data_IF_207938401695
#
_entry.id   IF_207938401695
#
_cell.length_a   1.000
_cell.length_b   1.000
_cell.length_c   1.000
_cell.angle_alpha   90.00
_cell.angle_beta   90.00
_cell.angle_gamma   90.00
#
_symmetry.space_group_name_H-M   'P 1'
#
loop_
_entity.id
_entity.type
_entity.pdbx_description
1 polymer ?
#
# COMPACT_ATOMS: atom_id res chain seq x y z
N UNK A 1 -56.11 -20.89 -11.24
CA UNK A 1 -54.56 -20.66 -10.08
C UNK A 1 -53.56 -20.66 -10.96
N UNK A 2 -52.45 -19.98 -10.77
CA UNK A 2 -51.20 -19.87 -11.24
C UNK A 2 -50.32 -20.26 -9.87
N UNK A 3 -48.87 -20.76 -10.11
CA UNK A 3 -47.67 -20.63 -9.55
C UNK A 3 -46.76 -20.08 -10.35
N UNK A 4 -46.21 -19.05 -9.27
CA UNK A 4 -45.39 -17.86 -9.06
C UNK A 4 -43.87 -17.75 -8.18
N UNK A 5 -42.76 -18.60 -8.91
CA UNK A 5 -41.43 -18.72 -7.85
C UNK A 5 -41.93 -19.12 -6.48
N UNK A 6 -42.82 -20.48 -6.71
CA UNK A 6 -43.45 -21.31 -5.67
C UNK A 6 -44.69 -20.88 -5.34
N UNK A 7 -44.84 -20.17 -5.60
CA UNK A 7 -46.55 -19.02 -4.75
C UNK A 7 -47.68 -19.30 -5.61
N UNK A 8 -48.68 -19.58 -5.09
CA UNK A 8 -49.97 -19.69 -5.90
C UNK A 8 -50.19 -18.82 -6.01
N UNK A 9 -51.02 -18.22 -6.74
CA UNK A 9 -51.59 -16.77 -7.21
C UNK A 9 -52.90 -16.85 -8.02
N UNK A 10 -53.68 -16.07 -7.51
CA UNK A 10 -55.12 -16.21 -8.24
C UNK A 10 -54.79 -15.03 -9.39
N UNK A 11 -55.50 -15.49 -10.20
CA UNK A 11 -55.64 -14.25 -11.93
C UNK A 11 -56.87 -14.06 -11.89
N UNK A 12 -57.26 -12.54 -11.39
CA UNK A 12 -58.40 -11.71 -11.61
C UNK A 12 -59.25 -11.74 -13.32
N UNK A 13 -58.55 -11.41 -14.21
CA UNK A 13 -58.59 -11.94 -15.43
C UNK A 13 -57.68 -12.76 -16.21
N UNK A 14 -57.45 -12.91 -17.86
CA UNK A 14 -56.68 -13.59 -18.04
C UNK A 14 -55.35 -12.19 -17.79
N UNK A 15 -54.21 -12.25 -17.93
CA UNK A 15 -52.95 -11.85 -18.46
C UNK A 15 -51.85 -11.99 -18.96
N UNK A 16 -51.28 -11.13 -20.07
CA UNK A 16 -50.01 -12.00 -20.71
C UNK A 16 -49.06 -12.04 -19.73
N UNK A 17 -47.83 -12.69 -19.99
CA UNK A 17 -46.55 -12.99 -19.15
C UNK A 17 -46.24 -11.16 -18.91
N UNK A 18 -46.09 -10.34 -20.08
CA UNK A 18 -46.03 -8.79 -19.94
C UNK A 18 -46.64 -8.19 -18.73
N UNK A 19 -48.02 -8.38 -19.29
CA UNK A 19 -48.82 -7.57 -18.06
C UNK A 19 -49.01 -7.98 -16.91
N UNK A 20 -48.68 -9.44 -16.58
CA UNK A 20 -48.35 -10.12 -15.20
C UNK A 20 -46.61 -9.23 -14.57
N UNK A 21 -46.01 -9.01 -15.25
CA UNK A 21 -44.61 -8.81 -15.37
C UNK A 21 -44.75 -7.18 -14.63
N UNK A 22 -45.62 -6.29 -15.42
CA UNK A 22 -45.54 -4.72 -14.99
C UNK A 22 -46.08 -5.06 -14.11
N UNK A 23 -47.59 -5.60 -14.12
CA UNK A 23 -48.29 -4.93 -13.18
C UNK A 23 -47.67 -5.83 -11.52
N UNK A 24 -46.97 -6.82 -11.41
CA UNK A 24 -46.33 -6.81 -10.10
C UNK A 24 -44.75 -6.11 -10.19
N UNK A 25 -44.88 -5.34 -10.93
CA UNK A 25 -43.48 -4.32 -10.32
C UNK A 25 -42.13 -4.86 -10.55
N UNK A 26 -42.03 -6.60 -11.40
CA UNK A 26 -40.60 -7.16 -12.51
C UNK A 26 -40.33 -5.79 -13.46
N UNK A 27 -39.25 -5.58 -13.81
CA UNK A 27 -38.68 -4.98 -15.22
C UNK A 27 -38.70 -6.25 -16.20
N UNK A 28 -39.53 -6.09 -17.12
CA UNK A 28 -39.58 -7.19 -18.45
C UNK A 28 -38.46 -7.75 -19.03
N UNK A 29 -37.15 -6.61 -19.04
CA UNK A 29 -35.93 -6.44 -19.91
C UNK A 29 -34.86 -7.00 -18.62
N UNK A 30 -35.26 -7.21 -17.25
CA UNK A 30 -34.31 -7.57 -16.14
C UNK A 30 -34.35 -8.87 -15.79
N UNK A 31 -35.35 -9.39 -16.41
CA UNK A 31 -36.07 -10.86 -15.70
C UNK A 31 -35.66 -11.94 -16.89
N UNK A 32 -35.71 -12.87 -16.53
CA UNK A 32 -35.77 -14.37 -17.75
C UNK A 32 -37.38 -15.15 -16.85
N UNK A 33 -37.79 -15.85 -18.15
CA UNK A 33 -39.19 -16.63 -17.85
C UNK A 33 -39.02 -17.82 -18.01
N UNK A 34 -38.93 -18.81 -17.08
CA UNK A 34 -39.19 -20.53 -17.30
C UNK A 34 -40.91 -20.49 -17.03
N UNK A 35 -41.32 -21.08 -18.05
CA UNK A 35 -43.24 -21.08 -17.84
C UNK A 35 -42.97 -22.89 -18.30
N UNK A 36 -43.71 -23.51 -17.55
CA UNK A 36 -43.84 -24.77 -17.32
C UNK A 36 -42.72 -25.39 -17.99
N UNK A 37 -41.66 -25.45 -17.29
CA UNK A 37 -40.32 -26.17 -17.47
C UNK A 37 -39.79 -25.48 -19.29
N UNK A 38 -40.00 -24.53 -19.31
CA UNK A 38 -39.50 -24.32 -20.88
C UNK A 38 -39.14 -22.69 -20.64
N UNK A 39 -38.23 -22.39 -21.06
CA UNK A 39 -37.60 -21.19 -21.39
C UNK A 39 -38.63 -20.40 -22.31
N UNK A 40 -38.86 -19.05 -22.10
CA UNK A 40 -40.58 -18.46 -22.92
C UNK A 40 -38.86 -17.07 -23.31
N UNK A 41 -38.62 -17.13 -25.07
CA UNK A 41 -38.68 -16.42 -25.76
C UNK A 41 -38.77 -15.30 -25.35
N UNK A 42 -38.14 -14.14 -24.98
CA UNK A 42 -38.53 -12.46 -24.76
C UNK A 42 -39.65 -12.23 -25.52
N UNK A 43 -39.23 -12.27 -26.62
CA UNK A 43 -40.30 -12.01 -28.04
C UNK A 43 -41.98 -12.24 -27.49
N UNK A 44 -41.93 -13.80 -27.11
CA UNK A 44 -43.34 -14.36 -26.84
C UNK A 44 -44.29 -13.64 -25.50
N UNK A 45 -43.19 -12.75 -24.52
CA UNK A 45 -43.40 -12.15 -23.18
C UNK A 45 -45.17 -11.70 -23.62
N UNK A 46 -45.30 -11.08 -24.28
CA UNK A 46 -46.88 -10.10 -24.55
C UNK A 46 -47.75 -11.22 -25.13
N UNK A 47 -47.78 -12.16 -25.96
CA UNK A 47 -48.66 -12.90 -26.49
C UNK A 47 -48.89 -13.97 -25.50
N UNK A 48 -47.78 -14.43 -24.97
CA UNK A 48 -47.93 -15.41 -24.07
C UNK A 48 -49.40 -15.08 -22.88
N UNK A 49 -50.63 -15.67 -22.95
CA UNK A 49 -51.50 -15.63 -22.17
C UNK A 49 -51.19 -16.83 -20.32
N UNK A 50 -50.96 -16.44 -19.70
CA UNK A 50 -51.29 -16.94 -18.33
C UNK A 50 -52.59 -17.83 -18.02
N UNK A 51 -52.42 -19.51 -18.33
CA UNK A 51 -53.40 -20.50 -17.97
C UNK A 51 -53.73 -20.77 -16.88
N UNK A 52 -54.75 -21.29 -15.97
CA UNK A 52 -55.05 -22.06 -14.83
C UNK A 52 -54.12 -23.15 -15.18
N UNK A 53 -53.19 -23.59 -14.36
CA UNK A 53 -52.38 -24.42 -14.01
C UNK A 53 -51.10 -24.20 -14.22
N UNK A 54 -50.68 -23.26 -14.94
CA UNK A 54 -49.41 -22.65 -14.66
C UNK A 54 -48.38 -22.99 -14.16
N UNK A 55 -46.90 -22.75 -13.94
CA UNK A 55 -46.16 -22.44 -13.27
C UNK A 55 -45.12 -22.21 -13.90
N UNK A 56 -44.93 -20.45 -13.23
CA UNK A 56 -43.95 -19.66 -13.73
C UNK A 56 -42.89 -19.48 -13.11
N UNK A 57 -41.74 -19.42 -13.64
CA UNK A 57 -40.35 -18.55 -12.82
C UNK A 57 -39.71 -17.58 -13.33
N UNK A 58 -39.67 -16.59 -12.25
CA UNK A 58 -39.03 -15.32 -12.76
C UNK A 58 -37.75 -15.03 -11.98
N UNK A 59 -37.46 -14.74 -12.99
CA UNK A 59 -35.75 -15.17 -12.35
C UNK A 59 -34.88 -13.73 -12.66
N UNK A 60 -34.01 -13.04 -11.99
CA UNK A 60 -33.24 -11.97 -12.09
C UNK A 60 -31.79 -12.21 -11.68
N UNK A 61 -30.85 -11.50 -12.18
CA UNK A 61 -29.36 -11.70 -11.54
C UNK A 61 -29.51 -10.55 -10.35
N UNK A 62 -29.08 -11.33 -9.13
CA UNK A 62 -28.27 -11.16 -8.16
C UNK A 62 -27.69 -9.97 -7.91
N UNK A 63 -28.19 -8.84 -7.53
CA UNK A 63 -26.87 -7.65 -7.44
C UNK A 63 -26.45 -7.89 -6.01
N UNK A 64 -25.04 -7.91 -6.17
CA UNK A 64 -24.67 -7.82 -4.93
C UNK A 64 -23.93 -6.61 -3.76
N UNK A 65 -24.92 -5.75 -3.12
CA UNK A 65 -24.57 -4.48 -2.45
C UNK A 65 -25.11 -3.85 -2.00
N UNK A 66 -25.14 -3.96 -0.70
CA UNK A 66 -25.94 -2.38 -0.10
C UNK A 66 -25.18 -1.14 -0.28
N UNK A 67 -25.07 -0.52 -1.15
CA UNK A 67 -24.39 0.40 -1.75
C UNK A 67 -24.65 1.79 -0.79
N UNK A 68 -24.37 1.96 0.44
CA UNK A 68 -24.19 2.93 1.39
C UNK A 68 -22.81 4.02 0.46
N UNK A 69 -22.29 4.67 -0.59
CA UNK A 69 -21.94 5.22 -0.79
C UNK A 69 -21.76 6.53 0.12
N UNK A 70 -20.89 7.13 0.92
CA UNK A 70 -20.95 7.99 1.69
C UNK A 70 -19.43 8.32 1.34
N UNK A 71 -19.86 9.14 0.47
CA UNK A 71 -18.15 9.80 -0.11
C UNK A 71 -17.52 10.20 1.17
N UNK A 72 -16.31 9.46 1.59
CA UNK A 72 -15.25 9.99 2.21
C UNK A 72 -15.08 11.27 2.16
N UNK A 73 -14.66 12.39 2.20
CA UNK A 73 -14.02 13.34 2.56
C UNK A 73 -12.66 13.01 2.51
N UNK A 74 -11.71 12.88 1.30
CA UNK A 74 -10.76 12.79 0.96
C UNK A 74 -9.82 13.90 0.87
N UNK A 75 -9.13 13.92 2.24
CA UNK A 75 -7.87 14.84 2.95
C UNK A 75 -6.74 14.22 2.28
N UNK A 76 -6.31 14.98 1.35
CA UNK A 76 -4.92 14.91 0.68
C UNK A 76 -4.47 13.96 1.14
N UNK A 77 -3.88 12.18 1.28
CA UNK A 77 -3.06 11.35 2.38
C UNK A 77 -1.72 11.42 2.30
N UNK A 78 -1.15 12.94 2.44
CA UNK A 78 -0.11 12.93 2.69
C UNK A 78 1.49 12.43 3.45
N UNK A 79 2.02 12.25 3.13
CA UNK A 79 3.02 11.75 3.95
C UNK A 79 3.96 12.92 4.39
N UNK A 80 3.75 13.36 6.08
CA UNK A 80 4.31 13.99 6.65
C UNK A 80 5.52 13.82 7.05
N UNK A 81 6.78 14.62 7.15
CA UNK A 81 8.35 14.02 7.88
C UNK A 81 8.62 15.47 8.26
N UNK A 82 9.09 15.29 9.59
CA UNK A 82 10.13 16.56 10.02
C UNK A 82 9.32 17.92 9.79
N UNK A 83 7.89 18.12 9.88
CA UNK A 83 7.29 19.10 9.16
C UNK A 83 7.08 19.24 7.66
N UNK A 84 7.71 18.44 6.34
CA UNK A 84 7.41 18.62 5.65
C UNK A 84 6.49 17.67 4.64
N UNK A 85 5.58 17.91 3.75
CA UNK A 85 5.17 17.10 3.26
C UNK A 85 5.43 16.35 2.14
N UNK A 86 4.49 15.20 1.25
CA UNK A 86 5.34 14.81 0.02
C UNK A 86 3.76 13.70 -0.06
N UNK A 87 4.14 13.40 -1.29
CA UNK A 87 2.68 12.51 -2.24
C UNK A 87 2.96 11.48 -2.15
N UNK A 88 4.39 11.01 -2.30
CA UNK A 88 4.62 9.60 -2.61
C UNK A 88 5.43 9.40 -1.50
N UNK A 89 4.83 7.54 -1.16
CA UNK A 89 5.29 6.99 0.04
C UNK A 89 6.55 6.53 -0.25
N UNK A 90 7.03 6.50 -1.63
CA UNK A 90 8.54 5.71 -2.21
C UNK A 90 9.46 6.21 -2.00
N UNK A 91 10.98 5.89 -0.94
CA UNK A 91 12.08 6.80 -0.46
C UNK A 91 13.01 5.53 -1.33
N UNK A 92 13.93 6.21 -2.28
CA UNK A 92 14.41 5.12 -3.13
C UNK A 92 16.12 5.06 -2.34
N UNK A 93 16.39 3.90 -1.93
CA UNK A 93 17.94 3.83 -1.26
C UNK A 93 19.22 4.01 -1.88
N UNK A 94 20.57 4.30 -1.12
CA UNK A 94 21.80 4.44 -1.57
C UNK A 94 22.96 3.84 -2.51
N UNK A 95 22.07 2.22 -2.63
CA UNK A 95 23.26 1.32 -2.96
C UNK A 95 23.26 1.22 -4.30
N UNK A 96 24.35 0.66 -4.95
CA UNK A 96 24.62 0.60 -6.30
C UNK A 96 23.52 1.66 -7.27
N UNK A 97 23.91 2.74 -7.00
CA UNK A 97 23.22 4.31 -7.38
C UNK A 97 23.41 4.59 -9.00
N UNK A 98 22.88 4.61 -9.86
CA UNK A 98 23.00 5.29 -10.83
C UNK A 98 22.47 5.78 -11.60
N UNK A 99 22.47 6.94 -12.44
CA UNK A 99 21.76 8.09 -13.05
C UNK A 99 20.17 7.53 -14.07
N UNK A 100 20.23 6.17 -14.42
CA UNK A 100 18.76 5.76 -14.94
C UNK A 100 18.24 5.29 -13.53
N UNK A 101 18.61 5.09 -12.65
CA UNK A 101 17.77 4.41 -11.49
C UNK A 101 17.58 5.84 -10.68
N UNK A 102 17.83 6.37 -10.35
CA UNK A 102 17.37 7.69 -10.29
C UNK A 102 16.15 8.09 -10.96
N UNK A 103 16.75 8.51 -12.25
CA UNK A 103 15.46 8.99 -13.78
C UNK A 103 14.06 8.09 -13.67
N UNK A 104 14.19 6.79 -13.30
CA UNK A 104 13.31 5.67 -13.60
C UNK A 104 12.78 6.06 -11.87
N UNK A 105 13.25 5.98 -10.71
CA UNK A 105 12.46 6.22 -9.46
C UNK A 105 11.45 7.75 -9.59
N UNK A 106 12.41 8.80 -10.05
CA UNK A 106 11.87 9.92 -10.41
C UNK A 106 10.59 9.80 -10.83
N UNK A 107 10.50 9.56 -12.21
CA UNK A 107 9.17 9.25 -13.59
C UNK A 107 8.82 8.58 -13.42
N UNK A 108 8.76 7.37 -12.91
CA UNK A 108 8.33 6.33 -12.97
C UNK A 108 7.49 6.06 -11.43
N UNK A 109 7.85 5.94 -10.58
CA UNK A 109 7.86 6.11 -8.94
C UNK A 109 7.36 6.87 -8.35
N UNK A 110 7.43 8.00 -8.83
CA UNK A 110 7.27 9.79 -8.51
C UNK A 110 7.68 9.78 -7.08
N UNK A 111 9.14 9.11 -7.03
CA UNK A 111 10.18 9.59 -5.56
C UNK A 111 10.65 10.90 -5.37
N UNK A 112 10.44 11.28 -4.26
CA UNK A 112 10.36 12.72 -4.18
C UNK A 112 11.75 12.83 -2.89
N UNK A 113 12.33 11.66 -2.59
CA UNK A 113 13.22 11.49 -1.56
C UNK A 113 14.33 10.36 -1.84
N UNK A 114 15.30 11.23 -2.39
CA UNK A 114 16.43 10.10 -2.37
C UNK A 114 17.56 9.83 -1.51
N UNK A 115 17.51 8.66 -1.47
CA UNK A 115 18.96 8.73 0.08
C UNK A 115 20.53 8.80 -0.82
N UNK A 116 21.76 9.31 0.03
CA UNK A 116 23.40 9.17 -0.71
C UNK A 116 24.09 9.19 0.08
N UNK A 117 24.82 8.40 -0.33
CA UNK A 117 26.27 7.94 0.94
C UNK A 117 26.90 8.98 0.30
N UNK A 118 27.90 9.62 1.51
CA UNK A 118 29.32 10.34 1.21
C UNK A 118 30.48 9.29 0.84
N UNK A 119 31.17 9.79 0.08
CA UNK A 119 33.06 8.77 -0.12
C UNK A 119 33.32 9.95 -0.51
N UNK A 120 34.69 9.71 -0.53
CA UNK A 120 35.66 10.63 -0.56
C UNK A 120 36.38 10.84 -2.14
N UNK A 121 36.25 12.43 -2.00
CA UNK A 121 37.11 12.64 -3.22
C UNK A 121 37.77 12.08 -4.12
N UNK A 122 37.72 11.77 -5.78
CA UNK A 122 38.65 11.04 -5.96
C UNK A 122 39.07 12.36 -6.89
N UNK A 123 40.73 12.45 -7.22
CA UNK A 123 41.10 13.21 -8.01
C UNK A 123 41.12 13.31 -9.60
N UNK A 124 40.19 13.95 -10.26
CA UNK A 124 39.87 13.81 -11.82
C UNK A 124 38.61 14.41 -12.04
N UNK A 125 37.59 14.88 -10.80
CA UNK A 125 36.40 15.65 -10.71
C UNK A 125 35.25 14.51 -12.39
N UNK A 126 34.73 13.21 -11.21
CA UNK A 126 33.77 12.70 -11.86
C UNK A 126 32.67 13.80 -11.81
N UNK A 127 31.51 13.68 -12.53
CA UNK A 127 30.51 14.72 -12.20
C UNK A 127 29.77 14.07 -10.98
N UNK A 128 29.48 15.63 -10.32
CA UNK A 128 28.63 15.66 -9.02
C UNK A 128 27.44 15.28 -9.20
N UNK A 129 26.77 13.52 -8.59
CA UNK A 129 25.84 13.12 -8.89
C UNK A 129 24.34 14.07 -8.78
N UNK A 130 24.89 14.78 -7.47
CA UNK A 130 23.93 16.29 -7.37
C UNK A 130 23.38 16.87 -8.45
N UNK A 131 24.44 17.14 -9.44
CA UNK A 131 24.02 17.67 -10.44
C UNK A 131 23.02 17.11 -11.32
N UNK A 132 22.66 16.24 -11.01
CA UNK A 132 21.21 15.24 -11.74
C UNK A 132 20.39 15.03 -10.98
N UNK A 133 20.15 15.68 -9.74
CA UNK A 133 19.17 15.34 -9.28
C UNK A 133 17.99 16.56 -9.14
N UNK A 134 16.94 16.38 -10.11
CA UNK A 134 15.98 18.08 -9.66
C UNK A 134 16.28 18.54 -8.23
N UNK A 135 16.00 20.00 -8.35
CA UNK A 135 15.74 20.64 -6.83
C UNK A 135 14.78 20.29 -6.03
N UNK A 136 13.56 20.22 -6.86
CA UNK A 136 12.47 19.99 -6.42
C UNK A 136 12.04 17.62 -5.21
N UNK A 137 13.68 17.46 -5.59
CA UNK A 137 13.48 16.34 -4.63
C UNK A 137 14.28 16.22 -3.41
N UNK A 138 13.86 16.07 -2.61
CA UNK A 138 14.58 15.90 -0.96
C UNK A 138 15.70 15.04 -1.15
N UNK A 139 17.08 15.26 -0.89
CA UNK A 139 18.24 14.31 -0.38
C UNK A 139 18.13 13.99 1.00
N UNK A 140 18.16 12.59 0.68
CA UNK A 140 18.42 12.13 2.39
C UNK A 140 19.85 11.55 2.31
N UNK A 141 20.94 12.32 2.76
CA UNK A 141 22.04 11.96 3.21
C UNK A 141 22.26 10.55 4.26
N UNK A 142 22.54 9.45 3.75
CA UNK A 142 23.10 8.54 5.02
C UNK A 142 24.59 8.73 5.94
N UNK A 143 24.76 7.97 6.77
CA UNK A 143 25.57 7.78 7.54
C UNK A 143 26.32 6.33 7.21
N UNK A 144 26.23 5.70 6.12
CA UNK A 144 26.35 4.57 6.08
C UNK A 144 28.10 4.60 5.72
N UNK A 145 28.73 3.79 6.67
CA UNK A 145 29.64 3.45 7.09
C UNK A 145 30.08 3.97 8.56
N UNK A 146 29.97 4.61 9.36
CA UNK A 146 30.01 4.57 10.55
C UNK A 146 29.64 3.65 11.37
N UNK A 147 30.45 3.58 12.42
CA UNK A 147 30.42 2.85 13.41
C UNK A 147 30.06 2.94 15.04
N UNK A 148 29.83 3.87 14.95
CA UNK A 148 30.04 5.06 16.47
C UNK A 148 28.53 6.11 15.80
N UNK A 149 28.09 6.58 17.12
CA UNK A 149 27.59 7.62 17.76
C UNK A 149 28.44 9.05 16.52
N UNK A 150 29.70 9.64 17.25
CA UNK A 150 30.22 10.39 17.11
C UNK A 150 30.65 10.38 15.20
N UNK A 151 31.04 9.21 14.63
CA UNK A 151 31.40 9.22 13.30
C UNK A 151 29.77 9.14 12.45
N UNK A 152 28.45 8.76 12.95
CA UNK A 152 27.56 9.17 12.27
C UNK A 152 27.22 10.50 12.23
N UNK A 153 27.36 11.44 13.47
CA UNK A 153 27.43 13.41 13.70
C UNK A 153 28.25 13.40 12.61
N UNK A 154 29.45 12.91 12.77
CA UNK A 154 30.33 13.54 11.76
C UNK A 154 29.94 13.72 10.08
N UNK A 155 29.69 12.56 10.18
CA UNK A 155 29.19 12.29 8.48
C UNK A 155 27.87 13.48 8.02
N UNK A 156 27.19 13.04 9.46
CA UNK A 156 25.83 14.03 9.04
C UNK A 156 26.57 15.77 8.77
N UNK A 157 26.89 16.35 9.53
CA UNK A 157 27.59 17.69 9.36
C UNK A 157 28.40 18.19 8.24
N UNK A 158 28.85 16.90 7.69
CA UNK A 158 29.60 16.51 6.28
C UNK A 158 28.69 16.67 5.25
N UNK A 159 27.63 16.33 5.55
CA UNK A 159 26.30 16.31 4.44
C UNK A 159 25.54 17.66 3.99
N UNK A 160 25.74 18.03 5.43
CA UNK A 160 24.65 19.58 5.42
C UNK A 160 25.51 20.45 5.04
N UNK A 161 27.22 20.60 5.19
CA UNK A 161 27.50 21.73 4.61
C UNK A 161 27.85 21.43 3.41
N UNK A 162 27.96 20.17 2.27
CA UNK A 162 27.68 20.00 0.70
C UNK A 162 26.65 20.32 0.21
N UNK A 163 25.65 20.75 0.97
CA UNK A 163 24.35 21.33 0.49
C UNK A 163 23.32 20.44 0.23
N UNK A 164 23.11 19.36 0.75
CA UNK A 164 22.08 18.48 1.05
C UNK A 164 21.09 18.64 1.78
N UNK A 165 20.99 19.79 2.89
CA UNK A 165 19.75 19.97 3.62
C UNK A 165 19.67 19.66 5.03
N UNK A 166 18.80 19.41 5.91
CA UNK A 166 18.59 19.13 6.81
C UNK A 166 18.50 17.47 7.16
N UNK A 167 17.46 16.87 6.13
CA UNK A 167 17.35 15.53 6.10
C UNK A 167 18.49 14.96 6.31
N UNK A 168 18.31 13.80 7.56
CA UNK A 168 19.96 12.55 7.52
C UNK A 168 19.15 11.15 7.75
N UNK A 169 19.29 9.90 7.32
CA UNK A 169 19.27 8.99 7.63
C UNK A 169 20.45 8.19 8.39
N UNK A 170 20.31 8.53 9.96
CA UNK A 170 21.07 7.74 10.17
C UNK A 170 21.28 5.91 10.36
N UNK A 171 22.52 5.65 9.87
CA UNK A 171 23.41 3.87 9.67
C UNK A 171 24.43 4.09 10.59
N UNK A 172 24.26 3.17 11.94
CA UNK A 172 25.26 3.29 12.55
C UNK A 172 25.61 1.15 12.45
N UNK A 173 26.10 0.77 12.16
CA UNK A 173 26.28 -0.44 11.92
C UNK A 173 27.95 -1.28 12.28
N UNK A 174 28.49 -1.65 13.06
CA UNK A 174 29.43 -2.10 13.74
C UNK A 174 29.78 -3.75 12.32
N UNK A 175 28.96 -4.38 12.46
CA UNK A 175 29.53 -5.42 12.07
C UNK A 175 29.44 -5.46 9.64
N UNK A 176 29.89 -6.01 9.67
CA UNK A 176 30.09 -5.58 7.83
C UNK A 176 29.32 -6.86 6.90
N UNK A 177 29.19 -8.13 7.64
CA UNK A 177 28.74 -9.28 7.17
C UNK A 177 27.11 -9.28 7.03
N UNK A 178 26.29 -9.06 8.15
CA UNK A 178 24.56 -8.84 8.36
C UNK A 178 24.57 -7.23 8.14
N UNK A 179 25.41 -6.22 8.67
CA UNK A 179 24.79 -4.72 8.31
C UNK A 179 23.55 -4.21 9.39
N UNK A 180 23.54 -5.06 10.75
CA UNK A 180 22.53 -5.03 11.33
C UNK A 180 23.09 -3.33 12.10
N UNK A 181 21.95 -2.89 12.48
CA UNK A 181 22.32 -1.67 13.01
C UNK A 181 22.31 -2.17 14.60
N UNK A 182 23.38 -0.78 15.39
CA UNK A 182 23.35 -0.53 17.18
C UNK A 182 22.26 0.26 16.78
N UNK A 183 21.08 -0.19 17.72
CA UNK A 183 20.12 0.50 18.35
C UNK A 183 20.62 1.86 18.99
N UNK A 184 21.59 1.32 20.65
CA UNK A 184 21.90 2.51 21.30
C UNK A 184 23.03 3.51 20.42
N UNK A 185 23.59 3.18 19.44
CA UNK A 185 24.76 4.19 19.16
C UNK A 185 23.60 5.05 18.23
N UNK A 186 22.69 4.08 17.49
CA UNK A 186 21.70 5.31 17.00
C UNK A 186 20.52 6.17 17.49
N UNK A 187 20.27 5.87 18.82
CA UNK A 187 19.80 6.91 19.62
C UNK A 187 20.43 7.86 20.02
N UNK A 188 21.71 7.83 20.74
CA UNK A 188 22.53 8.73 20.71
C UNK A 188 23.12 10.02 19.42
N UNK A 189 23.28 9.36 18.59
CA UNK A 189 23.31 10.06 17.42
C UNK A 189 22.19 10.80 17.08
N UNK A 190 20.96 10.10 17.38
CA UNK A 190 19.77 11.05 16.84
C UNK A 190 19.57 12.34 17.87
N UNK A 191 19.61 12.06 19.11
CA UNK A 191 19.68 13.08 20.24
C UNK A 191 20.47 13.92 19.75
N UNK A 192 21.50 13.77 19.15
CA UNK A 192 22.76 14.99 19.37
C UNK A 192 22.33 15.45 18.00
N UNK A 193 21.87 14.72 16.91
CA UNK A 193 21.48 15.77 15.49
C UNK A 193 20.68 16.10 15.40
N UNK A 194 19.50 15.57 16.35
CA UNK A 194 17.50 16.29 16.93
C UNK A 194 17.95 17.70 17.06
N UNK A 195 18.95 18.06 17.96
CA UNK A 195 19.02 19.04 18.92
C UNK A 195 19.87 20.04 18.09
N UNK A 196 20.58 19.43 16.98
CA UNK A 196 21.16 20.79 15.99
C UNK A 196 20.63 20.77 14.63
N UNK A 197 18.98 20.39 14.90
CA UNK A 197 18.33 20.69 13.57
C UNK A 197 18.05 20.08 12.48
N UNK A 198 18.42 18.99 12.64
CA UNK A 198 18.46 17.97 11.54
C UNK A 198 16.85 17.40 11.52
N UNK A 199 16.60 16.94 10.72
CA UNK A 199 14.99 16.02 10.41
C UNK A 199 15.64 14.81 10.39
N UNK A 200 15.49 13.94 11.57
CA UNK A 200 16.50 12.68 11.57
C UNK A 200 15.66 11.57 11.57
N UNK A 201 16.12 10.32 10.76
CA UNK A 201 15.93 9.23 10.11
C UNK A 201 16.59 8.09 10.49
N UNK A 202 16.15 7.42 11.66
CA UNK A 202 17.13 6.54 11.96
C UNK A 202 16.52 4.66 11.87
N UNK A 203 17.63 4.55 11.07
CA UNK A 203 17.54 3.20 10.38
C UNK A 203 17.80 2.31 11.95
N UNK A 204 17.31 1.42 11.83
CA UNK A 204 16.84 0.84 13.59
C UNK A 204 16.89 -1.24 13.22
N UNK A 205 17.08 -2.09 14.21
CA UNK A 205 16.46 -3.15 14.26
C UNK A 205 15.39 -3.13 14.90
N UNK A 206 13.85 -3.76 15.04
CA UNK A 206 12.89 -3.63 15.69
C UNK A 206 12.83 -4.05 16.64
N UNK A 207 12.65 -3.11 18.00
CA UNK A 207 12.71 -3.09 19.14
C UNK A 207 11.67 -1.96 19.77
N UNK A 208 10.45 -2.09 20.39
CA UNK A 208 9.52 -0.99 20.65
C UNK A 208 10.29 0.22 22.01
N UNK A 209 10.92 -0.66 22.62
CA UNK A 209 11.76 0.07 23.57
C UNK A 209 12.82 1.46 23.06
N UNK A 210 13.91 0.97 22.42
CA UNK A 210 14.32 1.63 21.39
C UNK A 210 13.63 2.82 20.70
N UNK A 211 12.92 2.32 20.09
CA UNK A 211 11.59 3.05 19.16
C UNK A 211 11.23 4.34 20.34
N UNK A 212 11.10 4.01 21.12
CA UNK A 212 10.32 5.11 22.01
C UNK A 212 11.47 6.33 22.53
N UNK A 213 12.64 5.50 22.79
CA UNK A 213 13.90 6.17 22.55
C UNK A 213 14.37 7.21 21.70
N UNK A 214 13.95 6.65 20.39
CA UNK A 214 14.55 7.48 18.84
C UNK A 214 13.20 8.32 18.69
N UNK A 215 11.86 8.30 19.49
CA UNK A 215 11.13 9.13 19.13
C UNK A 215 11.31 10.71 20.61
N UNK A 216 11.77 9.77 21.90
CA UNK A 216 12.19 10.68 22.95
C UNK A 216 13.32 11.91 22.50
N UNK A 217 14.53 10.92 22.43
CA UNK A 217 15.49 11.97 20.87
C UNK A 217 15.08 12.86 20.08
N UNK A 218 13.88 12.74 19.51
CA UNK A 218 13.72 13.63 18.62
C UNK A 218 13.35 13.47 16.93
N UNK A 219 13.51 11.81 16.93
CA UNK A 219 13.35 11.26 15.35
C UNK A 219 12.26 12.13 14.81
N UNK A 220 12.38 12.28 13.79
CA UNK A 220 11.14 12.37 13.08
C UNK A 220 10.68 11.50 12.02
N UNK A 221 10.68 10.16 11.97
CA UNK A 221 10.22 9.03 11.69
C UNK A 221 10.94 8.08 12.25
N UNK A 222 10.53 6.57 12.06
CA UNK A 222 11.25 5.28 12.91
C UNK A 222 11.44 4.51 11.54
N UNK A 223 12.94 3.88 11.22
CA UNK A 223 12.68 2.91 9.95
C UNK A 223 13.02 1.52 10.77
N UNK A 224 12.07 0.44 11.29
CA UNK A 224 12.72 -0.53 11.49
C UNK A 224 12.83 -1.24 9.98
N UNK A 225 14.41 -2.48 10.26
CA UNK A 225 14.61 -3.41 8.86
C UNK A 225 13.46 -4.19 8.69
N UNK A 226 13.06 -4.66 7.79
CA UNK A 226 12.72 -5.83 7.39
C UNK A 226 12.95 -7.17 7.54
N UNK A 227 14.35 -7.31 6.49
CA UNK A 227 15.21 -8.13 6.21
C UNK A 227 16.63 -8.09 6.43
N UNK A 228 17.86 -8.30 6.59
CA UNK A 228 19.40 -7.70 6.52
C UNK A 228 19.28 -7.11 4.87
N UNK A 229 20.33 -6.08 5.10
CA UNK A 229 20.03 -5.24 3.58
C UNK A 229 20.92 -5.98 2.17
N UNK A 230 20.30 -6.01 1.22
CA UNK A 230 20.49 -6.02 0.13
C UNK A 230 20.09 -7.56 0.10
N UNK A 231 19.69 -8.60 1.02
CA UNK A 231 18.98 -9.50 1.22
C UNK A 231 17.75 -9.99 0.14
N UNK A 232 16.85 -9.05 -0.34
CA UNK A 232 15.71 -9.04 -1.07
C UNK A 232 14.68 -10.25 -0.34
N UNK A 233 14.90 -10.23 0.99
CA UNK A 233 14.31 -11.19 1.75
C UNK A 233 12.80 -11.07 2.13
N UNK A 234 12.12 -9.80 2.13
CA UNK A 234 11.11 -8.87 2.54
C UNK A 234 10.85 -8.92 4.32
N UNK A 235 10.13 -8.82 4.43
CA UNK A 235 9.72 -7.94 5.95
C UNK A 235 9.79 -9.81 7.08
N UNK A 236 10.77 -10.24 7.17
CA UNK A 236 11.13 -11.29 8.13
C UNK A 236 10.45 -10.46 9.83
N UNK A 237 11.18 -9.49 9.98
CA UNK A 237 10.91 -9.06 10.95
C UNK A 237 9.35 -8.44 10.98
N UNK A 238 8.25 -9.10 10.27
CA UNK A 238 7.17 -8.12 9.98
C UNK A 238 6.10 -8.01 11.43
N UNK A 239 6.21 -9.53 12.21
CA UNK A 239 5.39 -8.93 13.78
C UNK A 239 5.87 -8.17 14.44
N UNK A 240 7.43 -7.92 14.64
CA UNK A 240 7.96 -6.56 15.31
C UNK A 240 7.57 -5.60 14.87
N UNK A 241 7.68 -5.27 13.80
CA UNK A 241 6.98 -4.16 12.98
C UNK A 241 5.67 -4.00 13.30
N UNK A 242 4.63 -4.88 13.06
CA UNK A 242 3.62 -4.32 13.23
C UNK A 242 3.35 -4.00 14.66
N UNK A 243 4.02 -4.35 15.42
CA UNK A 243 3.81 -3.66 16.98
C UNK A 243 4.04 -1.95 17.18
N UNK A 244 5.32 -1.63 16.50
CA UNK A 244 5.79 -0.24 16.28
C UNK A 244 4.78 0.66 15.54
N UNK A 245 3.93 0.13 14.18
CA UNK A 245 2.88 0.87 13.77
C UNK A 245 1.79 0.95 14.77
N UNK A 246 1.52 -0.10 15.44
CA UNK A 246 0.51 -0.14 16.61
C UNK A 246 0.74 0.76 17.73
N UNK A 247 2.15 1.21 18.05
CA UNK A 247 2.26 1.70 19.33
C UNK A 247 3.14 2.45 19.50
N UNK A 248 3.26 3.50 18.12
CA UNK A 248 4.29 4.90 17.99
C UNK A 248 3.66 5.49 16.69
N UNK A 249 3.29 6.51 17.42
CA UNK A 249 2.83 7.60 16.79
C UNK A 249 3.70 8.12 15.97
N UNK A 250 4.91 8.06 15.70
CA UNK A 250 5.63 8.94 14.59
C UNK A 250 5.61 8.06 13.40
N UNK A 251 5.62 8.44 12.34
CA UNK A 251 5.51 7.45 11.05
C UNK A 251 7.08 6.64 10.90
N UNK A 252 6.04 5.23 10.88
CA UNK A 252 7.02 3.97 10.79
C UNK A 252 7.44 3.89 9.47
N UNK A 253 8.32 3.28 9.01
CA UNK A 253 8.94 3.53 7.58
C UNK A 253 9.61 2.27 7.15
N UNK A 254 9.17 1.23 6.57
CA UNK A 254 10.18 0.10 6.26
C UNK A 254 11.29 0.09 5.41
N UNK A 255 12.44 -0.18 6.29
CA UNK A 255 13.32 0.27 5.27
C UNK A 255 14.38 -1.42 5.31
N UNK A 256 15.13 -1.51 4.34
CA UNK A 256 15.98 -2.74 4.48
C UNK A 256 15.28 -3.66 3.99
N UNK A 257 15.75 -5.06 2.86
CA UNK A 257 15.22 -6.31 3.20
C UNK A 257 14.11 -6.88 2.15
N UNK A 258 13.33 -5.13 1.52
CA UNK A 258 12.41 -5.26 0.54
C UNK A 258 12.89 -5.62 -0.76
N UNK A 259 12.52 -6.50 -1.31
CA UNK A 259 12.84 -7.07 -2.37
C UNK A 259 11.92 -7.70 -3.67
N UNK A 260 10.45 -6.83 -3.49
CA UNK A 260 9.80 -7.10 -4.26
C UNK A 260 8.48 -6.59 -4.30
N UNK A 261 7.69 -5.60 -5.24
CA UNK A 261 6.89 -5.11 -5.24
C UNK A 261 5.50 -5.32 -4.15
N UNK A 262 5.15 -6.50 -3.91
CA UNK A 262 4.21 -7.37 -3.23
C UNK A 262 4.85 -6.75 -1.81
N UNK A 263 5.96 -6.96 -1.38
CA UNK A 263 6.13 -6.48 -0.02
C UNK A 263 6.04 -5.20 0.28
N UNK A 264 6.33 -4.36 -0.33
CA UNK A 264 6.17 -3.02 -0.81
C UNK A 264 4.68 -3.00 0.08
N UNK A 265 3.72 -3.34 -1.66
CA UNK A 265 2.22 -3.72 -0.98
C UNK A 265 1.67 -4.05 0.97
N UNK A 266 2.43 -5.21 1.25
CA UNK A 266 2.13 -5.63 2.59
C UNK A 266 2.38 -4.75 3.34
N UNK A 267 3.62 -4.43 3.53
CA UNK A 267 4.12 -3.21 4.21
C UNK A 267 3.05 -2.00 4.61
N UNK A 268 2.86 -1.45 3.37
CA UNK A 268 1.99 -0.52 3.31
C UNK A 268 0.39 -0.99 3.71
N UNK A 269 -0.24 -1.76 3.84
CA UNK A 269 -1.40 -2.93 4.15
C UNK A 269 -1.32 -3.15 5.59
N UNK A 270 -0.16 -3.28 6.56
CA UNK A 270 0.11 -3.20 7.70
C UNK A 270 0.06 -1.75 8.21
N UNK A 271 0.04 -1.13 7.39
CA UNK A 271 -0.29 0.48 8.00
C UNK A 271 1.41 1.24 7.99
N UNK A 272 2.72 0.90 7.28
CA UNK A 272 3.22 1.73 7.46
C UNK A 272 3.19 2.90 6.93
N UNK A 273 3.87 3.98 7.18
CA UNK A 273 3.89 5.42 6.45
C UNK A 273 4.43 5.38 4.91
N UNK A 274 5.68 4.80 4.86
CA UNK A 274 5.95 4.39 4.00
C UNK A 274 7.21 2.93 3.34
N UNK A 275 7.49 2.94 2.28
CA UNK A 275 8.68 2.07 2.15
C UNK A 275 9.92 2.53 1.32
N UNK A 276 11.06 2.33 2.20
CA UNK A 276 12.70 2.33 1.58
C UNK A 276 13.05 1.23 1.18
N UNK A 277 13.43 1.27 -0.51
CA UNK A 277 14.15 0.03 -1.40
C UNK A 277 14.61 0.59 -2.03
N UNK A 278 15.76 -0.01 -2.68
CA UNK A 278 16.68 0.02 -3.31
C UNK A 278 16.96 -1.31 -4.50
N UNK A 279 17.85 -2.42 -3.36
CA UNK A 279 18.92 -3.06 -4.19
C UNK A 279 17.61 -4.19 -5.01
N UNK A 280 16.62 -4.34 -4.64
CA UNK A 280 15.09 -4.71 -5.39
C UNK A 280 15.16 -4.08 -7.10
N UNK A 281 15.45 -2.69 -7.57
CA UNK A 281 15.23 -2.20 -8.63
C UNK A 281 16.32 -2.21 -8.53
N UNK A 282 17.57 -1.72 -8.39
CA UNK A 282 18.87 -1.63 -8.81
C UNK A 282 19.58 -2.71 -9.21
N UNK A 283 18.79 -4.04 -9.13
CA UNK A 283 19.44 -5.42 -10.01
C UNK A 283 18.27 -5.57 -10.60
N UNK A 284 17.12 -5.06 -11.25
CA UNK A 284 15.99 -5.65 -11.72
C UNK A 284 16.71 -5.63 -13.08
N UNK A 285 16.27 -6.91 -13.67
CA UNK A 285 15.98 -7.04 -15.31
C UNK A 285 15.77 -5.94 -16.07
N UNK A 286 14.67 -5.19 -15.63
CA UNK A 286 14.25 -3.67 -15.95
C UNK A 286 13.84 -2.53 -15.40
N UNK A 287 14.48 -1.82 -14.42
CA UNK A 287 14.42 -0.67 -13.95
C UNK A 287 13.34 0.16 -13.90
N UNK A 288 12.82 0.45 -15.30
CA UNK A 288 11.55 1.17 -15.15
C UNK A 288 10.20 0.80 -14.81
N UNK A 289 10.35 -0.64 -15.63
CA UNK A 289 9.16 -1.31 -15.11
C UNK A 289 9.12 -1.72 -13.66
N UNK A 290 10.52 -1.63 -12.72
CA UNK A 290 10.30 -2.64 -11.32
C UNK A 290 10.15 -1.26 -10.67
N UNK A 291 10.45 -0.23 -11.02
CA UNK A 291 10.11 1.18 -10.47
C UNK A 291 8.65 1.77 -10.29
N UNK A 292 7.76 1.13 -11.41
CA UNK A 292 6.81 1.71 -12.15
C UNK A 292 5.57 0.34 -10.87
N UNK A 293 6.31 -0.41 -10.93
CA UNK A 293 5.61 -1.96 -10.29
C UNK A 293 5.86 -1.51 -8.54
N UNK A 294 6.85 -1.20 -8.31
CA UNK A 294 6.74 -0.83 -7.02
C UNK A 294 5.84 0.65 -6.27
N UNK A 295 5.83 1.85 -7.16
CA UNK A 295 4.71 2.49 -7.17
C UNK A 295 3.39 2.35 -7.15
N UNK A 296 2.65 1.51 -7.63
CA UNK A 296 1.49 0.87 -7.65
C UNK A 296 1.00 0.12 -7.13
N UNK A 297 2.46 -0.69 -5.84
CA UNK A 297 2.47 -1.72 -5.01
C UNK A 297 1.94 -0.66 -3.43
N UNK A 298 2.81 0.17 -3.66
CA UNK A 298 2.45 1.02 -2.67
C UNK A 298 0.96 1.82 -2.59
N UNK A 299 0.99 2.52 -4.03
CA UNK A 299 -0.48 3.02 -3.89
C UNK A 299 -1.81 2.00 -3.08
N UNK A 300 -1.18 0.87 -4.54
CA UNK A 300 -2.35 0.07 -3.98
C UNK A 300 -2.42 -0.53 -2.38
N UNK A 301 -1.78 -0.95 -1.27
CA UNK A 301 -1.67 -1.14 0.13
C UNK A 301 -1.87 -0.15 1.14
N UNK A 302 -1.54 1.27 0.50
CA UNK A 302 -1.98 2.33 1.19
C UNK A 302 -3.48 2.80 1.17
N UNK A 303 -4.06 2.56 -0.01
CA UNK A 303 -5.50 2.74 -0.67
C UNK A 303 -6.20 1.34 0.22
N UNK A 304 -5.85 0.20 0.34
CA UNK A 304 -6.27 -1.04 0.96
C UNK A 304 -6.54 -0.81 2.90
N UNK A 305 -5.16 -0.09 3.19
CA UNK A 305 -5.25 0.37 4.29
C UNK A 305 -6.31 0.93 4.89
N UNK A 306 -6.45 2.41 4.33
CA UNK A 306 -7.23 3.62 4.56
C UNK A 306 -8.95 3.28 4.01
N UNK A 307 -8.94 2.21 3.18
CA UNK A 307 -10.25 1.37 3.13
C UNK A 307 -10.89 0.92 3.96
N UNK A 308 -10.27 0.20 5.13
CA UNK A 308 -10.37 -0.86 5.59
C UNK A 308 -10.64 -2.13 5.15
N UNK A 309 -10.03 -3.29 5.75
CA UNK A 309 -9.51 -4.77 5.18
C UNK A 309 -11.50 -5.35 5.12
N UNK A 310 -11.89 -5.76 4.34
CA UNK A 310 -12.90 -6.75 4.67
C UNK A 310 -12.31 -8.19 5.88
N UNK A 311 -13.94 -7.92 6.06
CA UNK A 311 -13.62 -9.26 7.69
C UNK A 311 -13.13 -10.13 6.98
N UNK A 312 -11.99 -11.05 8.14
CA UNK A 312 -11.40 -12.44 7.47
C UNK A 312 -12.36 -13.40 8.63
N UNK A 313 -13.04 -14.07 7.88
CA UNK A 313 -13.44 -15.37 8.88
C UNK A 313 -12.51 -16.65 9.02
N UNK A 314 -12.08 -16.68 10.25
CA UNK A 314 -11.59 -18.22 10.67
C UNK A 314 -11.70 -19.24 10.75
N UNK A 315 -12.69 -19.52 10.58
CA UNK A 315 -13.60 -20.61 10.16
C UNK A 315 -14.80 -20.48 8.92
N UNK A 316 -14.75 -21.62 8.33
CA UNK A 316 -15.72 -21.34 7.56
C UNK A 316 -15.52 -20.62 5.94
N UNK A 317 -17.09 -20.75 5.56
CA UNK A 317 -17.20 -19.39 4.38
C UNK A 317 -18.39 -18.90 4.63
N UNK A 318 -18.89 -17.31 4.11
CA UNK A 318 -20.02 -16.91 4.44
C UNK A 318 -20.08 -16.65 2.81
N UNK A 319 -21.53 -16.77 2.27
CA UNK A 319 -21.54 -16.35 0.89
C UNK A 319 -21.93 -15.35 0.35
N UNK A 320 -21.32 -14.48 -0.44
CA UNK A 320 -21.29 -13.02 -0.72
C UNK A 320 -22.81 -12.87 -1.30
N UNK A 321 -23.92 -13.87 -1.78
CA UNK A 321 -24.93 -13.65 -2.28
C UNK A 321 -25.73 -14.20 -1.33
N UNK A 322 -27.20 -14.30 -1.04
CA UNK A 322 -27.74 -14.61 0.37
C UNK A 322 -28.10 -15.89 -0.71
N UNK A 323 -28.43 -17.03 -0.06
CA UNK A 323 -29.07 -18.07 -0.55
C UNK A 323 -30.34 -18.17 -0.27
N UNK A 324 -31.10 -17.28 -0.52
CA UNK A 324 -32.38 -17.17 -0.61
C UNK A 324 -32.86 -16.89 -2.02
N UNK A 325 -33.37 -17.84 -2.62
CA UNK A 325 -34.08 -17.44 -3.80
C UNK A 325 -33.20 -18.14 -4.78
N UNK A 326 -32.64 -19.25 -4.77
CA UNK A 326 -31.60 -20.16 -5.61
C UNK A 326 -33.33 -20.84 -6.52
N UNK A 327 -32.80 -21.23 -7.79
CA UNK A 327 -34.27 -22.04 -8.28
C UNK A 327 -34.83 -23.26 -7.92
N UNK A 328 -33.50 -23.95 -6.51
CA UNK A 328 -34.63 -25.20 -6.27
C UNK A 328 -33.99 -24.92 -4.13
N UNK A 329 -34.92 -25.40 -3.96
CA UNK A 329 -34.77 -25.45 -2.07
C UNK A 329 -33.72 -26.45 -2.03
#
# INVERSE_FOLDING_TARGET
MITVNGVKRTLEQPLSVTEYLEKNQYVPVQVAIELNDQILARELYGSTILKEGDVMEIVSFMGGGSGKNEEMDRTEDKLILGGHEFTSRFILGSGKFSLDLVKACIEKAGTQIITLALRRANQGGLANILDYIPKNITLLPNTSGARNAEEAVRIARLSRELGCGDFVKIEVIHDSKYLLPDNYETIKATEILAKEGFVVMPYMYPDLNAARDLVNAGAACVMPLGSPIGSNKGICTKEFIQILIDEIDLPIIVDAGIGRPSQACEAMEMGAAAVMANTAIATAGDVQVMAEAFKKAIESGRSAYLSGFGRTLDKGASASSPLTGFLHD
#
